data_IF_151360808459
#
_entry.id   IF_151360808459
#
_cell.length_a   1.000
_cell.length_b   1.000
_cell.length_c   1.000
_cell.angle_alpha   90.00
_cell.angle_beta   90.00
_cell.angle_gamma   90.00
#
_symmetry.space_group_name_H-M   'P 1'
#
loop_
_entity.id
_entity.type
_entity.pdbx_description
1 polymer ?
#
# COMPACT_ATOMS: atom_id res chain seq x y z
N UNK A 1 2.42 -1.55 -8.11
CA UNK A 1 1.42 -0.69 -8.76
C UNK A 1 0.54 0.19 -7.92
N UNK A 2 -0.20 1.43 -7.86
CA UNK A 2 -0.97 1.80 -6.92
C UNK A 2 -2.17 0.96 -6.71
N UNK A 3 -1.99 0.61 -5.22
CA UNK A 3 -3.06 -0.07 -4.36
C UNK A 3 -3.95 0.79 -3.51
N UNK A 4 -5.05 0.45 -3.87
CA UNK A 4 -6.42 1.20 -3.76
C UNK A 4 -7.03 0.50 -2.41
N UNK A 5 -7.54 -0.26 -2.41
CA UNK A 5 -7.53 -1.39 -1.57
C UNK A 5 -7.21 -2.26 -0.77
N UNK A 6 -7.77 -2.60 0.46
CA UNK A 6 -6.65 -3.85 0.83
C UNK A 6 -7.42 -4.41 2.32
N UNK A 7 -7.66 -5.62 2.40
CA UNK A 7 -8.49 -6.25 3.52
C UNK A 7 -7.24 -6.48 4.66
N UNK A 8 -7.93 -5.90 5.70
CA UNK A 8 -7.26 -6.10 7.55
C UNK A 8 -7.58 -7.37 7.56
N UNK A 9 -6.52 -7.93 8.54
CA UNK A 9 -7.02 -9.04 9.07
C UNK A 9 -8.27 -10.13 9.66
N UNK A 10 -8.34 -10.67 9.40
CA UNK A 10 -9.74 -11.42 9.94
C UNK A 10 -9.60 -11.58 11.45
N UNK A 11 -10.85 -11.31 12.36
CA UNK A 11 -10.86 -11.57 13.48
C UNK A 11 -11.87 -12.46 13.81
N UNK A 12 -11.11 -13.18 14.93
CA UNK A 12 -12.32 -14.34 15.25
C UNK A 12 -12.50 -14.36 17.00
N UNK A 13 -13.71 -14.05 16.84
CA UNK A 13 -13.95 -14.61 18.40
C UNK A 13 -14.48 -15.54 18.94
N UNK A 14 -13.48 -16.14 19.70
CA UNK A 14 -13.85 -17.20 20.42
C UNK A 14 -14.02 -17.54 21.61
N UNK A 15 -15.29 -18.09 22.14
CA UNK A 15 -15.53 -18.36 23.51
C UNK A 15 -14.99 -19.89 24.17
N UNK A 16 -14.34 -20.01 24.75
CA UNK A 16 -13.50 -21.08 25.27
C UNK A 16 -13.62 -20.92 26.82
N UNK A 17 -13.62 -21.93 27.62
CA UNK A 17 -13.71 -22.55 29.10
C UNK A 17 -12.39 -23.15 29.38
N UNK A 18 -10.98 -23.19 28.53
CA UNK A 18 -9.98 -24.20 28.30
C UNK A 18 -9.00 -23.01 27.85
N UNK A 19 -9.09 -21.58 28.29
CA UNK A 19 -8.53 -20.86 27.85
C UNK A 19 -6.56 -20.78 27.40
N UNK A 20 -6.11 -21.22 28.47
CA UNK A 20 -4.38 -21.92 28.45
C UNK A 20 -3.97 -22.68 27.63
N UNK A 21 -5.28 -23.84 27.28
CA UNK A 21 -4.94 -24.89 26.39
C UNK A 21 -5.01 -24.28 25.09
N UNK A 22 -6.43 -23.40 24.46
CA UNK A 22 -6.23 -22.82 23.38
C UNK A 22 -5.05 -22.25 23.22
N UNK A 23 -4.81 -21.62 23.57
CA UNK A 23 -3.81 -20.68 24.05
C UNK A 23 -2.14 -21.26 23.74
N UNK A 24 -2.34 -22.29 24.33
CA UNK A 24 -0.98 -23.01 24.40
C UNK A 24 -0.93 -23.90 22.90
N UNK A 25 -1.94 -24.01 22.48
CA UNK A 25 -2.09 -25.09 21.41
C UNK A 25 -2.16 -23.53 20.05
N UNK A 26 -2.46 -22.72 19.88
CA UNK A 26 -2.07 -21.59 19.15
C UNK A 26 -0.71 -21.06 18.83
N UNK A 27 0.30 -21.18 19.97
CA UNK A 27 1.48 -20.76 20.40
C UNK A 27 2.02 -21.40 19.33
N UNK A 28 2.43 -23.16 20.43
CA UNK A 28 3.09 -23.82 20.22
C UNK A 28 3.10 -24.44 18.74
N UNK A 29 1.73 -24.92 17.74
CA UNK A 29 1.60 -25.80 16.66
C UNK A 29 1.80 -24.49 15.45
N UNK A 30 1.20 -23.25 15.86
CA UNK A 30 0.87 -22.34 14.60
C UNK A 30 1.84 -20.90 14.82
N UNK A 31 2.53 -21.00 15.94
CA UNK A 31 3.75 -19.78 16.44
C UNK A 31 2.87 -18.76 16.13
N UNK A 32 1.55 -18.58 17.42
CA UNK A 32 0.75 -17.67 17.60
C UNK A 32 1.88 -16.52 19.00
N UNK A 33 1.07 -15.46 18.75
CA UNK A 33 2.03 -14.57 19.35
C UNK A 33 1.00 -13.55 20.24
N UNK A 34 1.07 -13.90 21.99
CA UNK A 34 -0.02 -12.97 22.60
C UNK A 34 0.65 -11.78 22.38
N UNK A 35 -0.62 -10.52 22.30
CA UNK A 35 -0.02 -8.92 21.95
C UNK A 35 -1.57 -8.78 22.46
N UNK A 36 -1.96 -6.87 22.89
CA UNK A 36 -2.48 -6.00 22.92
C UNK A 36 -3.50 -6.18 21.95
N UNK A 37 -4.80 -5.74 22.07
CA UNK A 37 -5.71 -5.56 20.95
C UNK A 37 -5.42 -4.83 19.79
N UNK A 38 -4.56 -3.16 19.95
CA UNK A 38 -4.40 -2.27 19.33
C UNK A 38 -3.08 -2.94 18.82
N UNK A 39 -2.09 -3.40 19.26
CA UNK A 39 -0.49 -4.09 18.30
C UNK A 39 -1.04 -5.27 17.59
N UNK A 40 -2.18 -6.28 18.16
CA UNK A 40 -2.49 -7.00 16.94
C UNK A 40 -3.41 -6.58 15.25
N UNK A 41 -4.27 -5.34 15.68
CA UNK A 41 -4.88 -4.61 14.84
C UNK A 41 -3.87 -4.13 13.84
N UNK A 42 -2.80 -3.45 14.96
CA UNK A 42 -1.66 -2.69 13.52
C UNK A 42 -0.43 -3.49 13.20
N UNK A 43 -0.53 -4.86 13.57
CA UNK A 43 0.68 -5.56 13.21
C UNK A 43 0.53 -6.68 12.52
N UNK A 44 -1.27 -6.22 11.83
CA UNK A 44 -1.36 -8.05 11.08
C UNK A 44 -1.90 -7.52 9.59
N UNK A 45 -1.53 -8.45 8.71
CA UNK A 45 -2.10 -8.54 7.16
C UNK A 45 -3.50 -9.51 7.06
N UNK A 46 -4.02 -9.61 5.59
CA UNK A 46 -5.01 -10.18 5.30
C UNK A 46 -4.43 -11.87 5.68
N UNK A 47 -3.01 -11.80 5.24
CA UNK A 47 -2.64 -13.23 5.79
C UNK A 47 -2.62 -13.86 7.11
N UNK A 48 -2.95 -12.76 8.11
CA UNK A 48 -2.94 -12.96 9.74
C UNK A 48 -4.50 -13.33 9.96
N UNK A 49 -4.50 -14.03 11.25
CA UNK A 49 -5.82 -14.24 11.95
C UNK A 49 -5.67 -13.52 13.46
N UNK A 50 -5.99 -12.50 13.26
CA UNK A 50 -6.35 -12.02 14.87
C UNK A 50 -7.71 -13.23 15.54
N UNK A 51 -7.05 -13.58 17.17
CA UNK A 51 -7.96 -14.87 17.58
C UNK A 51 -8.25 -13.51 19.17
N UNK A 52 -9.37 -13.26 19.47
CA UNK A 52 -10.18 -12.97 20.99
C UNK A 52 -10.54 -14.01 21.88
N UNK A 53 -10.29 -14.27 22.60
CA UNK A 53 -10.40 -15.34 23.60
C UNK A 53 -11.60 -14.32 24.42
N UNK A 54 -12.81 -15.47 24.51
CA UNK A 54 -14.06 -14.61 25.18
C UNK A 54 -13.98 -15.53 26.35
N UNK A 55 -14.54 -15.32 28.00
CA UNK A 55 -15.01 -16.27 28.69
C UNK A 55 -16.66 -16.15 28.26
N UNK A 56 -17.58 -15.66 27.26
CA UNK A 56 -18.93 -15.74 27.05
C UNK A 56 -18.86 -15.03 25.34
N UNK A 57 -19.81 -15.54 24.77
CA UNK A 57 -19.99 -15.30 23.46
C UNK A 57 -20.99 -13.76 23.46
N UNK A 58 -20.42 -12.71 23.09
CA UNK A 58 -21.76 -11.94 23.52
C UNK A 58 -22.63 -11.60 21.76
N UNK A 59 -23.68 -11.17 21.52
CA UNK A 59 -23.47 -10.55 20.01
C UNK A 59 -22.65 -8.88 19.61
N UNK A 60 -22.48 -8.28 20.49
CA UNK A 60 -21.53 -6.73 20.72
C UNK A 60 -20.56 -7.43 21.61
N UNK A 61 -19.02 -6.85 21.06
CA UNK A 61 -18.21 -7.71 22.15
C UNK A 61 -17.12 -6.20 22.17
N UNK A 62 -16.65 -5.34 23.63
CA UNK A 62 -16.18 -4.04 23.98
C UNK A 62 -14.99 -4.16 23.87
N UNK A 63 -13.85 -3.67 23.39
CA UNK A 63 -12.64 -3.47 23.30
C UNK A 63 -11.71 -4.41 24.43
N UNK A 64 -12.71 -4.36 25.84
CA UNK A 64 -11.68 -4.91 27.21
C UNK A 64 -12.19 -6.31 27.36
N UNK A 65 -13.57 -6.85 26.55
CA UNK A 65 -13.97 -8.04 26.89
C UNK A 65 -13.07 -9.15 26.98
N UNK A 66 -12.30 -8.95 25.58
CA UNK A 66 -11.03 -10.28 25.14
C UNK A 66 -10.09 -10.52 26.36
N UNK A 67 -10.30 -11.88 27.59
CA UNK A 67 -8.96 -12.43 28.17
C UNK A 67 -7.78 -12.20 27.66
N UNK A 68 -7.65 -12.92 26.48
CA UNK A 68 -6.23 -12.87 25.60
C UNK A 68 -7.15 -12.19 24.06
N UNK A 69 -5.95 -12.18 24.00
CA UNK A 69 -5.40 -11.77 22.24
C UNK A 69 -4.43 -12.48 21.49
N UNK A 70 -4.44 -13.22 20.32
CA UNK A 70 -2.94 -13.82 19.92
C UNK A 70 -3.13 -13.58 18.39
N UNK A 71 -2.42 -13.18 17.64
CA UNK A 71 -1.95 -13.09 16.06
C UNK A 71 -1.46 -14.52 15.53
N UNK A 72 -2.08 -14.80 14.69
CA UNK A 72 -2.23 -16.04 14.40
C UNK A 72 -1.37 -15.69 12.96
N UNK A 73 -0.07 -16.57 12.36
CA UNK A 73 0.38 -15.92 11.22
C UNK A 73 0.03 -17.01 10.26
N UNK A 74 -1.45 -16.81 10.43
CA UNK A 74 -2.10 -17.83 9.37
C UNK A 74 -3.76 -17.21 8.99
N UNK A 75 -4.20 -17.63 7.56
CA UNK A 75 -5.38 -16.77 7.14
C UNK A 75 -6.74 -17.45 8.01
N UNK A 76 -7.60 -17.46 8.30
CA UNK A 76 -8.81 -17.59 9.35
C UNK A 76 -9.33 -19.15 8.86
N UNK A 77 -9.47 -18.91 7.52
CA UNK A 77 -10.37 -20.79 7.34
C UNK A 77 -9.06 -21.85 6.79
N UNK A 78 -7.37 -21.55 6.80
CA UNK A 78 -6.57 -22.09 6.93
C UNK A 78 -6.37 -22.68 8.93
N UNK A 79 -6.37 -21.55 9.44
CA UNK A 79 -6.32 -22.09 10.76
C UNK A 79 -7.65 -22.78 11.52
N UNK A 80 -8.95 -22.54 10.73
CA UNK A 80 -10.11 -23.41 11.28
C UNK A 80 -10.06 -24.81 10.85
N UNK A 81 -9.59 -25.30 9.38
CA UNK A 81 -9.03 -26.79 8.97
C UNK A 81 -8.01 -27.25 9.65
N UNK A 82 -7.48 -26.08 10.23
CA UNK A 82 -6.11 -26.69 11.02
C UNK A 82 -6.39 -27.43 13.03
N UNK A 83 -7.68 -26.21 13.43
CA UNK A 83 -8.24 -26.91 14.58
C UNK A 83 -9.29 -28.06 14.30
N UNK A 84 -9.92 -28.08 13.03
CA UNK A 84 -10.72 -29.89 13.08
C UNK A 84 -9.54 -30.86 12.44
N UNK A 85 -8.75 -30.41 11.90
CA UNK A 85 -7.84 -31.36 11.26
C UNK A 85 -6.98 -32.15 12.89
N UNK A 86 -6.55 -31.18 13.94
CA UNK A 86 -6.02 -31.20 14.73
C UNK A 86 -6.99 -32.14 15.81
N UNK A 87 -8.25 -32.21 15.85
CA UNK A 87 -9.33 -32.45 16.93
C UNK A 87 -9.09 -31.98 18.00
N UNK A 88 -9.51 -30.11 17.85
CA UNK A 88 -8.86 -29.65 18.58
C UNK A 88 -10.41 -28.55 19.21
N UNK A 89 -11.34 -29.50 18.50
CA UNK A 89 -12.65 -28.68 18.35
C UNK A 89 -13.40 -28.24 19.96
N UNK A 90 -13.01 -29.46 21.07
CA UNK A 90 -13.10 -29.33 22.08
C UNK A 90 -12.97 -28.79 23.26
N UNK A 91 -11.71 -27.62 22.82
CA UNK A 91 -11.09 -26.41 23.15
C UNK A 91 -11.97 -25.20 23.13
N UNK A 92 -12.98 -25.09 22.06
CA UNK A 92 -13.84 -24.10 21.50
C UNK A 92 -15.04 -24.28 21.80
N UNK A 93 -15.58 -23.24 22.62
CA UNK A 93 -17.46 -23.36 22.83
C UNK A 93 -18.63 -23.16 21.87
N UNK A 94 -18.15 -21.46 21.50
CA UNK A 94 -18.22 -21.33 20.08
C UNK A 94 -17.21 -20.54 19.17
N UNK A 95 -17.53 -19.90 18.22
CA UNK A 95 -16.68 -19.20 17.39
C UNK A 95 -17.68 -18.28 16.24
N UNK A 96 -16.87 -17.20 15.69
CA UNK A 96 -17.43 -15.91 15.24
C UNK A 96 -16.37 -15.23 14.63
N UNK A 97 -17.00 -15.07 12.59
CA UNK A 97 -15.76 -13.85 12.72
C UNK A 97 -16.61 -12.38 13.26
N UNK A 98 -15.46 -11.63 13.61
CA UNK A 98 -15.85 -10.13 13.53
C UNK A 98 -16.14 -9.48 12.31
N UNK A 99 -16.97 -7.95 12.03
CA UNK A 99 -17.37 -7.64 10.58
C UNK A 99 -15.52 -7.25 10.42
N UNK A 100 -15.70 -7.53 8.95
CA UNK A 100 -14.73 -7.32 7.73
C UNK A 100 -14.23 -6.05 8.04
N UNK A 101 -12.99 -5.66 8.02
CA UNK A 101 -12.80 -3.98 7.67
C UNK A 101 -11.86 -4.22 6.16
N UNK A 102 -12.40 -3.28 5.59
CA UNK A 102 -11.43 -2.83 4.16
C UNK A 102 -10.51 -1.72 4.42
N UNK A 103 -9.64 -1.24 4.13
CA UNK A 103 -8.89 -0.56 4.66
C UNK A 103 -8.40 0.26 3.07
N UNK A 104 -8.84 1.48 2.39
CA UNK A 104 -9.18 2.15 0.82
C UNK A 104 -8.04 3.19 0.98
N UNK A 105 -6.93 3.46 0.04
CA UNK A 105 -6.05 4.91 0.17
C UNK A 105 -6.68 5.80 -0.83
N UNK A 106 -6.65 7.26 0.26
CA UNK A 106 -7.29 8.54 0.18
C UNK A 106 -5.91 9.35 -0.14
N UNK A 107 -6.04 10.23 -1.17
CA UNK A 107 -5.45 11.32 -1.28
C UNK A 107 -5.79 12.43 -1.47
N UNK A 108 -5.68 13.39 -0.32
CA UNK A 108 -6.39 14.72 0.12
C UNK A 108 -7.41 14.55 1.03
N UNK A 109 -8.65 14.98 1.16
CA UNK A 109 -9.60 14.71 1.74
C UNK A 109 -10.70 14.15 1.67
N UNK A 110 -10.22 13.24 2.82
CA UNK A 110 -11.38 12.34 3.55
C UNK A 110 -12.59 12.34 3.76
N UNK A 111 -13.28 13.58 4.08
CA UNK A 111 -14.23 13.89 4.26
C UNK A 111 -15.74 13.73 2.56
N UNK A 112 -14.44 14.07 1.82
CA UNK A 112 -15.28 14.05 0.30
C UNK A 112 -15.53 12.97 0.33
N UNK A 113 -14.56 12.15 0.21
CA UNK A 113 -14.43 10.12 -0.02
C UNK A 113 -15.49 9.79 0.95
N UNK A 114 -15.92 10.13 2.39
CA UNK A 114 -17.08 9.97 3.17
C UNK A 114 -18.43 10.47 2.10
N UNK A 115 -18.20 11.31 1.42
CA UNK A 115 -19.93 12.19 1.63
C UNK A 115 -19.81 10.98 0.04
N UNK A 116 -18.77 10.69 -0.36
CA UNK A 116 -19.07 9.98 -1.99
C UNK A 116 -20.27 8.78 -1.25
N UNK A 117 -19.13 7.97 -0.63
CA UNK A 117 -20.04 6.72 0.03
C UNK A 117 -21.47 6.83 0.44
N UNK A 118 -21.80 8.04 1.42
CA UNK A 118 -23.24 8.24 1.74
C UNK A 118 -24.09 8.20 0.43
N UNK A 119 -23.81 9.13 -0.93
CA UNK A 119 -24.34 8.90 -2.02
C UNK A 119 -24.88 7.81 -2.64
N UNK A 120 -23.82 6.58 -2.40
CA UNK A 120 -23.65 5.64 -3.25
C UNK A 120 -24.51 4.25 -2.15
N UNK A 121 -24.41 4.52 -1.08
CA UNK A 121 -25.05 3.08 0.12
C UNK A 121 -25.56 4.26 1.12
N UNK A 122 -26.31 3.44 1.96
CA UNK A 122 -27.25 3.61 2.89
C UNK A 122 -25.84 3.29 4.22
N UNK A 123 -25.19 4.28 4.82
CA UNK A 123 -24.33 3.96 5.12
C UNK A 123 -24.12 5.23 6.71
N UNK A 124 -23.22 4.13 7.60
CA UNK A 124 -23.59 4.48 9.39
C UNK A 124 -21.80 5.34 9.12
N UNK A 125 -21.47 6.15 10.00
CA UNK A 125 -20.10 6.95 10.47
C UNK A 125 -20.18 6.61 11.80
N UNK A 126 -18.98 5.64 12.13
CA UNK A 126 -18.48 4.90 13.41
C UNK A 126 -17.12 5.03 13.00
N UNK A 127 -15.95 4.58 14.64
CA UNK A 127 -15.08 4.96 14.74
C UNK A 127 -14.20 3.04 14.84
N UNK A 128 -13.40 3.48 14.84
CA UNK A 128 -13.45 2.46 14.72
C UNK A 128 -12.63 1.56 16.22
N UNK A 129 -12.30 1.94 17.40
CA UNK A 129 -12.84 1.57 18.70
C UNK A 129 -14.16 1.01 18.72
N UNK A 130 -15.40 1.33 18.19
CA UNK A 130 -16.31 0.98 18.59
C UNK A 130 -16.95 0.15 17.72
N UNK A 131 -16.25 -0.73 16.84
CA UNK A 131 -16.71 -1.49 15.80
C UNK A 131 -17.53 -2.45 15.79
N UNK A 132 -16.29 -3.13 16.65
CA UNK A 132 -17.26 -4.60 17.58
C UNK A 132 -18.79 -4.45 18.84
N UNK A 133 -18.85 -2.90 19.15
CA UNK A 133 -19.01 -2.68 19.91
C UNK A 133 -20.89 -2.20 19.83
N UNK A 134 -20.65 -2.04 18.18
CA UNK A 134 -21.80 -1.36 17.81
C UNK A 134 -22.02 -2.50 16.26
N UNK A 135 -21.48 -3.32 15.90
CA UNK A 135 -21.43 -3.95 14.66
C UNK A 135 -21.17 -5.48 15.00
N UNK A 136 -22.12 -6.53 14.44
CA UNK A 136 -21.73 -7.67 14.44
C UNK A 136 -21.44 -8.59 13.28
N UNK A 137 -22.05 -7.94 12.52
CA UNK A 137 -21.94 -8.45 10.91
C UNK A 137 -21.85 -6.80 9.78
N UNK A 138 -22.00 -7.16 8.15
CA UNK A 138 -21.53 -6.24 7.53
C UNK A 138 -20.19 -5.89 7.29
N UNK A 139 -19.75 -4.78 7.11
CA UNK A 139 -18.56 -4.38 6.42
C UNK A 139 -18.08 -2.84 6.65
N UNK A 140 -17.05 -2.98 7.10
CA UNK A 140 -16.40 -1.24 7.66
C UNK A 140 -15.08 -1.17 6.50
N UNK A 141 -15.26 -0.13 6.10
CA UNK A 141 -14.42 0.64 5.54
C UNK A 141 -13.79 2.26 6.34
N UNK A 142 -12.19 1.74 6.77
CA UNK A 142 -11.63 2.85 7.17
C UNK A 142 -10.61 2.93 5.72
N UNK A 143 -9.98 4.76 6.36
CA UNK A 143 -9.54 5.10 5.05
C UNK A 143 -8.05 5.68 5.47
N UNK A 144 -6.81 5.22 4.39
CA UNK A 144 -5.68 6.13 5.10
C UNK A 144 -4.88 6.81 3.64
N UNK A 145 -3.69 7.97 4.42
CA UNK A 145 -2.80 8.34 3.15
C UNK A 145 -1.89 7.53 3.56
N UNK A 146 -1.05 6.77 4.01
CA UNK A 146 -0.36 5.76 4.08
C UNK A 146 -0.19 4.79 2.81
N UNK A 147 1.14 4.22 1.91
CA UNK A 147 0.78 3.60 1.21
C UNK A 147 0.25 2.01 1.72
N UNK A 148 -0.60 0.91 1.09
CA UNK A 148 -1.26 -0.03 1.47
C UNK A 148 -0.38 -1.21 1.19
N UNK A 149 0.87 -1.35 0.95
CA UNK A 149 1.51 -2.42 0.53
C UNK A 149 2.60 -2.06 2.41
N UNK A 150 2.58 -1.09 3.30
CA UNK A 150 3.29 -0.69 4.14
C UNK A 150 2.60 -1.40 5.64
N UNK A 151 3.10 -1.83 6.59
CA UNK A 151 2.38 -2.23 7.79
C UNK A 151 1.82 -0.69 8.17
N UNK A 152 0.19 -0.84 8.42
CA UNK A 152 -0.63 0.48 8.83
C UNK A 152 -0.65 0.47 10.42
N UNK A 153 -0.59 1.54 10.82
CA UNK A 153 -0.79 1.03 12.77
C UNK A 153 -2.25 1.74 12.47
N UNK A 154 -3.35 1.80 13.79
CA UNK A 154 -4.31 2.61 13.85
C UNK A 154 -4.32 4.02 13.85
N UNK A 155 -2.93 4.67 14.15
CA UNK A 155 -2.88 5.67 13.94
C UNK A 155 -2.75 6.72 12.43
N UNK A 156 -2.09 5.49 11.60
CA UNK A 156 -2.19 5.84 10.35
C UNK A 156 -3.45 5.47 9.63
N UNK A 157 -4.77 5.08 10.35
CA UNK A 157 -5.87 5.42 9.66
C UNK A 157 -6.61 6.49 10.28
N UNK A 158 -7.58 6.94 8.98
CA UNK A 158 -8.50 7.91 9.56
C UNK A 158 -9.47 7.32 11.06
N UNK A 159 -9.88 8.66 11.16
CA UNK A 159 -10.79 8.83 12.84
C UNK A 159 -11.76 7.77 12.45
N UNK A 160 -12.53 8.38 11.28
CA UNK A 160 -14.10 7.78 10.72
C UNK A 160 -13.68 6.91 9.81
N UNK A 161 -14.79 6.00 10.22
CA UNK A 161 -14.75 4.44 9.36
C UNK A 161 -16.36 4.36 9.20
N UNK A 162 -16.75 3.55 7.88
CA UNK A 162 -17.57 3.64 7.44
C UNK A 162 -18.56 2.04 7.40
N UNK A 163 -19.45 2.08 8.10
CA UNK A 163 -20.07 0.71 7.87
C UNK A 163 -21.10 1.17 7.27
N UNK A 164 -21.44 -0.34 6.24
CA UNK A 164 -22.35 -0.65 5.49
C UNK A 164 -23.12 -2.13 6.05
N UNK A 165 -24.08 -1.94 6.11
CA UNK A 165 -24.79 -3.61 5.99
C UNK A 165 -24.86 -4.43 5.38
N UNK A 166 -23.81 -4.70 4.38
CA UNK A 166 -23.92 -5.39 3.45
C UNK A 166 -22.29 -6.72 3.34
N UNK A 167 -22.30 -7.69 2.94
CA UNK A 167 -21.46 -8.82 2.79
C UNK A 167 -19.93 -8.06 2.35
N UNK A 168 -18.87 -8.25 2.48
CA UNK A 168 -17.85 -8.02 2.65
C UNK A 168 -17.19 -8.25 1.14
N UNK A 169 -17.84 -9.68 0.29
CA UNK A 169 -17.45 -9.55 -1.02
C UNK A 169 -17.99 -8.55 -1.86
N UNK A 170 -19.39 -8.45 -1.57
CA UNK A 170 -20.36 -7.30 -2.31
C UNK A 170 -19.93 -6.01 -2.64
N UNK A 171 -19.21 -5.28 -1.29
CA UNK A 171 -18.48 -3.98 -1.00
C UNK A 171 -17.27 -4.19 -1.71
N UNK A 172 -16.17 -5.23 -1.44
CA UNK A 172 -15.35 -4.99 -1.95
C UNK A 172 -14.97 -4.97 -3.77
N UNK A 173 -15.95 -6.00 -4.54
CA UNK A 173 -16.10 -6.11 -5.71
C UNK A 173 -16.82 -4.89 -6.32
N UNK A 174 -17.59 -3.98 -5.49
CA UNK A 174 -18.28 -2.70 -5.81
C UNK A 174 -17.20 -1.77 -5.99
N UNK A 175 -16.25 -2.04 -4.86
CA UNK A 175 -15.37 -0.42 -4.66
C UNK A 175 -14.00 -0.70 -5.53
N UNK A 176 -13.85 -1.83 -6.55
CA UNK A 176 -12.77 -2.24 -6.93
C UNK A 176 -13.24 -1.77 -8.35
N UNK A 177 -14.51 -1.81 -9.05
CA UNK A 177 -14.92 -1.29 -9.68
C UNK A 177 -14.88 0.24 -10.26
N UNK A 178 -15.19 1.20 -8.73
CA UNK A 178 -15.14 1.95 -8.31
C UNK A 178 -14.05 2.75 -8.22
N UNK A 179 -12.98 2.48 -7.79
CA UNK A 179 -11.85 2.45 -7.20
C UNK A 179 -11.60 4.26 -7.01
N UNK A 180 -11.29 4.67 -8.54
CA UNK A 180 -10.69 5.79 -9.49
C UNK A 180 -11.86 6.53 -9.04
N UNK A 181 -13.46 6.11 -8.68
CA UNK A 181 -14.21 7.38 -8.37
C UNK A 181 -13.87 7.49 -7.22
N UNK A 182 -14.07 6.93 -6.30
CA UNK A 182 -13.77 7.65 -4.83
C UNK A 182 -12.30 8.26 -4.64
N UNK A 183 -11.17 7.51 -5.32
CA UNK A 183 -10.12 8.15 -5.25
C UNK A 183 -10.19 9.70 -5.58
N UNK A 184 -10.94 10.41 -7.37
CA UNK A 184 -11.14 11.54 -7.30
C UNK A 184 -12.42 12.62 -6.34
N UNK A 185 -12.43 11.29 -5.24
CA UNK A 185 -13.89 12.26 -5.14
C UNK A 185 -12.55 13.03 -3.28
N UNK A 186 -11.58 12.37 -3.22
CA UNK A 186 -10.74 12.89 -2.28
C UNK A 186 -9.38 14.07 -3.18
N UNK A 187 -9.44 13.56 -3.95
CA UNK A 187 -8.37 14.32 -5.02
C UNK A 187 -8.26 15.93 -4.66
N UNK A 188 -9.21 16.73 -4.40
CA UNK A 188 -9.73 17.75 -4.25
C UNK A 188 -8.95 18.76 -5.59
N UNK A 189 -8.63 19.46 -5.70
CA UNK A 189 -8.84 20.76 -7.68
C UNK A 189 -7.42 19.94 -8.13
N UNK A 190 -7.00 18.26 -7.70
CA UNK A 190 -5.67 18.01 -8.47
C UNK A 190 -6.17 17.41 -9.36
N UNK A 191 -5.61 17.94 -10.67
CA UNK A 191 -6.27 16.54 -11.81
C UNK A 191 -5.11 15.82 -12.08
N UNK A 192 -5.36 14.38 -12.41
CA UNK A 192 -4.36 13.64 -12.96
C UNK A 192 -3.57 14.23 -14.07
N UNK A 193 -2.31 13.79 -14.24
CA UNK A 193 -1.32 14.26 -15.64
C UNK A 193 -0.88 13.03 -16.20
N UNK A 194 -1.03 12.60 -17.39
CA UNK A 194 0.07 11.95 -18.37
C UNK A 194 1.12 12.87 -18.39
N UNK A 195 2.23 11.75 -17.79
CA UNK A 195 3.65 12.12 -17.87
C UNK A 195 4.02 10.88 -18.87
N UNK A 196 4.94 11.45 -19.77
CA UNK A 196 6.05 10.35 -21.10
C UNK A 196 7.70 10.77 -20.22
N UNK A 197 7.84 9.52 -20.12
CA UNK A 197 9.44 9.42 -19.48
C UNK A 197 9.82 8.70 -20.41
N UNK A 198 11.17 9.21 -21.04
CA UNK A 198 12.03 8.94 -21.55
C UNK A 198 13.30 8.08 -21.08
N UNK A 199 13.87 6.71 -21.41
CA UNK A 199 15.25 6.47 -20.97
C UNK A 199 15.79 6.28 -21.85
N UNK A 200 17.42 7.06 -21.82
CA UNK A 200 18.52 6.83 -22.62
C UNK A 200 19.17 6.30 -21.59
N UNK A 201 20.19 5.36 -22.68
CA UNK A 201 20.60 4.80 -21.89
C UNK A 201 22.07 4.48 -22.87
N UNK A 202 22.98 4.53 -22.52
CA UNK A 202 24.47 4.78 -23.70
C UNK A 202 25.07 2.85 -23.61
N UNK A 203 24.73 2.14 -22.51
CA UNK A 203 24.76 0.73 -22.76
C UNK A 203 23.89 -0.01 -22.75
N UNK A 204 22.75 -0.17 -23.50
CA UNK A 204 21.47 -0.36 -24.20
C UNK A 204 21.06 -1.33 -23.04
N UNK A 205 21.00 -0.80 -22.10
CA UNK A 205 20.44 -1.63 -20.72
C UNK A 205 19.00 -1.04 -20.45
N UNK A 206 17.94 -0.65 -21.32
CA UNK A 206 16.80 0.08 -20.95
C UNK A 206 16.41 -0.88 -20.25
N UNK A 207 15.85 -1.91 -20.29
CA UNK A 207 15.46 -2.97 -19.33
C UNK A 207 15.66 -3.08 -17.62
N UNK A 208 16.99 -3.00 -17.44
CA UNK A 208 17.17 -2.69 -16.19
C UNK A 208 16.77 -1.39 -15.62
N UNK A 209 16.79 -0.72 -16.49
CA UNK A 209 16.12 0.63 -16.12
C UNK A 209 14.77 1.10 -16.32
N UNK A 210 14.20 0.19 -16.86
CA UNK A 210 12.87 0.44 -16.91
C UNK A 210 12.42 -0.16 -15.76
N UNK A 211 12.62 -1.61 -15.28
CA UNK A 211 12.24 -2.58 -14.05
C UNK A 211 12.61 -2.23 -12.78
N UNK A 212 14.16 -1.08 -12.71
CA UNK A 212 14.03 -0.06 -11.77
C UNK A 212 13.41 1.23 -11.02
N UNK A 213 12.99 1.57 -12.44
CA UNK A 213 12.08 2.60 -12.76
C UNK A 213 10.77 2.13 -11.88
N UNK A 214 10.00 0.96 -12.34
CA UNK A 214 8.77 0.23 -11.90
C UNK A 214 8.73 0.05 -10.45
N UNK A 215 9.98 -0.43 -10.14
CA UNK A 215 9.91 -0.58 -8.77
C UNK A 215 9.89 0.25 -8.02
N UNK A 216 10.43 1.76 -8.41
CA UNK A 216 10.52 2.67 -7.87
C UNK A 216 8.76 3.34 -7.65
N UNK A 217 8.20 3.30 -8.82
CA UNK A 217 7.32 3.82 -8.81
C UNK A 217 5.64 2.93 -8.56
N UNK A 218 5.99 1.71 -7.89
CA UNK A 218 5.16 0.92 -7.75
C UNK A 218 5.72 1.24 -5.88
N UNK A 219 6.76 1.26 -5.26
CA UNK A 219 6.70 1.00 -3.62
C UNK A 219 6.53 2.16 -3.67
N UNK A 220 6.87 3.76 -4.02
CA UNK A 220 5.85 5.28 -3.97
C UNK A 220 4.87 5.01 -4.11
N UNK A 221 4.07 3.81 -4.94
CA UNK A 221 2.97 4.16 -5.38
C UNK A 221 2.70 5.53 -5.85
N UNK A 222 3.22 5.86 -6.80
CA UNK A 222 3.37 6.91 -7.73
C UNK A 222 2.57 7.17 -9.05
N UNK A 223 1.94 6.18 -8.95
CA UNK A 223 0.20 6.44 -9.54
C UNK A 223 0.62 5.31 -10.83
N UNK A 224 0.00 4.60 -12.35
CA UNK A 224 -0.41 3.82 -13.24
C UNK A 224 0.21 4.08 -14.33
N UNK A 225 0.99 3.05 -14.59
CA UNK A 225 1.35 2.85 -15.78
C UNK A 225 0.67 2.34 -17.16
N UNK A 226 0.24 3.21 -17.83
CA UNK A 226 -0.71 3.48 -19.03
C UNK A 226 -0.17 2.82 -20.17
N UNK A 227 0.68 2.78 -20.61
CA UNK A 227 2.02 2.01 -21.89
C UNK A 227 3.11 2.26 -21.75
N UNK A 228 3.68 1.52 -22.76
CA UNK A 228 5.16 1.45 -22.74
C UNK A 228 5.52 0.97 -24.77
N UNK A 229 6.61 1.63 -24.63
CA UNK A 229 6.69 1.53 -26.04
C UNK A 229 8.80 2.09 -26.33
N UNK A 230 8.62 1.26 -27.62
CA UNK A 230 10.14 1.98 -28.18
C UNK A 230 9.86 3.03 -28.92
N UNK A 231 10.99 3.74 -29.01
CA UNK A 231 10.88 4.81 -29.80
C UNK A 231 12.49 5.16 -30.60
N UNK A 232 12.43 5.92 -30.97
CA UNK A 232 13.55 6.88 -31.93
C UNK A 232 13.50 8.32 -31.71
N UNK A 233 14.70 9.25 -30.80
CA UNK A 233 14.78 10.53 -31.01
C UNK A 233 15.71 11.07 -31.85
N UNK A 234 15.21 11.65 -32.43
CA UNK A 234 16.41 12.73 -33.50
C UNK A 234 17.00 13.51 -32.95
N UNK A 235 18.40 13.29 -32.61
CA UNK A 235 19.35 14.50 -31.70
C UNK A 235 19.19 15.43 -32.89
N UNK A 236 19.51 14.67 -34.00
CA UNK A 236 20.48 15.48 -35.29
C UNK A 236 19.36 14.77 -36.46
N UNK A 237 19.57 15.90 -37.52
CA UNK A 237 19.13 14.89 -39.16
C UNK A 237 19.53 13.58 -39.30
N UNK A 238 20.71 13.20 -38.64
CA UNK A 238 21.38 12.21 -38.95
C UNK A 238 21.74 11.39 -37.75
N UNK A 239 21.33 11.57 -36.84
CA UNK A 239 21.56 10.94 -35.84
C UNK A 239 20.08 10.66 -34.57
N UNK A 240 20.04 9.22 -34.85
CA UNK A 240 18.66 8.69 -34.08
C UNK A 240 19.17 8.00 -33.05
N UNK A 241 18.54 8.36 -31.73
CA UNK A 241 18.87 7.54 -30.35
C UNK A 241 17.86 6.60 -30.11
N UNK A 242 17.78 5.25 -29.57
CA UNK A 242 17.16 4.28 -29.17
C UNK A 242 16.66 4.75 -27.74
N UNK A 243 15.01 4.45 -27.47
CA UNK A 243 14.78 5.16 -26.23
C UNK A 243 13.24 4.39 -25.85
N UNK A 244 13.47 4.32 -24.77
CA UNK A 244 12.35 3.33 -24.42
C UNK A 244 11.69 4.44 -23.72
N UNK A 245 10.08 4.21 -23.84
CA UNK A 245 8.82 5.33 -23.41
C UNK A 245 8.42 4.76 -22.34
N UNK A 246 7.97 5.05 -21.59
CA UNK A 246 6.67 4.54 -20.66
C UNK A 246 5.80 6.25 -20.33
N UNK A 247 4.27 5.74 -20.26
CA UNK A 247 3.64 6.19 -19.75
C UNK A 247 2.81 6.50 -18.36
N UNK A 248 3.10 7.55 -17.92
CA UNK A 248 2.92 7.79 -16.15
C UNK A 248 1.33 7.90 -15.88
N UNK A 249 0.69 7.78 -15.58
CA UNK A 249 -0.13 8.22 -15.22
C UNK A 249 -0.71 8.90 -13.75
N UNK A 250 -0.71 9.73 -13.20
CA UNK A 250 -0.06 10.64 -11.84
C UNK A 250 -1.42 11.43 -11.08
N UNK A 251 -1.31 11.75 -10.03
CA UNK A 251 -1.95 12.69 -9.66
C UNK A 251 -0.81 13.64 -8.74
N UNK A 252 0.05 13.19 -8.89
CA UNK A 252 1.57 14.08 -8.58
C UNK A 252 2.05 15.08 -9.64
N UNK A 253 2.24 16.19 -9.01
CA UNK A 253 2.77 17.42 -10.12
C UNK A 253 4.05 17.16 -10.21
N UNK A 254 4.03 17.41 -11.90
CA UNK A 254 4.94 16.86 -13.02
C UNK A 254 6.80 17.02 -12.17
N UNK A 255 6.53 17.80 -11.95
CA UNK A 255 8.37 18.49 -10.71
C UNK A 255 8.21 17.66 -9.68
N UNK A 256 7.42 17.31 -9.01
CA UNK A 256 7.66 15.66 -8.32
C UNK A 256 8.27 14.87 -8.52
N UNK A 257 7.49 14.54 -9.70
CA UNK A 257 8.29 13.06 -10.64
C UNK A 257 9.38 13.45 -11.37
N UNK A 258 10.04 14.36 -11.37
CA UNK A 258 11.21 15.00 -12.35
C UNK A 258 12.21 14.29 -11.00
N UNK A 259 12.08 15.17 -10.04
CA UNK A 259 12.35 15.15 -8.55
C UNK A 259 12.89 13.59 -8.19
N UNK A 260 12.22 12.46 -8.85
CA UNK A 260 12.28 11.38 -8.23
C UNK A 260 13.08 10.60 -9.24
N UNK A 261 13.38 11.08 -10.39
CA UNK A 261 13.81 10.62 -11.66
C UNK A 261 15.09 11.49 -11.73
N UNK A 262 15.30 12.14 -11.27
CA UNK A 262 16.70 13.08 -11.23
C UNK A 262 17.44 11.62 -10.03
N UNK A 263 16.45 11.43 -8.77
CA UNK A 263 17.37 10.77 -7.86
C UNK A 263 17.73 9.03 -8.43
N UNK A 264 17.01 8.69 -9.19
CA UNK A 264 17.49 7.05 -10.06
C UNK A 264 18.17 7.29 -10.86
N UNK A 265 18.92 8.91 -11.44
CA UNK A 265 19.65 9.24 -12.61
C UNK A 265 21.23 9.09 -11.80
N UNK A 266 21.36 9.03 -10.66
CA UNK A 266 22.18 8.81 -9.88
C UNK A 266 22.68 7.43 -9.03
N UNK A 267 24.10 7.37 -8.83
CA UNK A 267 24.39 6.23 -7.39
C UNK A 267 25.23 7.14 -6.49
N UNK A 268 25.21 6.16 -5.19
CA UNK A 268 25.21 6.73 -3.89
C UNK A 268 27.00 7.71 -4.19
N UNK A 269 27.70 7.32 -4.88
CA UNK A 269 28.92 8.26 -5.23
C UNK A 269 28.83 9.26 -6.31
N UNK A 270 27.24 9.06 -6.70
CA UNK A 270 27.39 10.36 -7.61
C UNK A 270 27.64 9.96 -9.31
N UNK A 271 27.93 8.56 -9.37
CA UNK A 271 28.12 8.03 -10.97
C UNK A 271 26.64 8.04 -11.86
N UNK A 272 26.39 8.95 -12.46
CA UNK A 272 25.34 8.95 -13.46
C UNK A 272 25.33 7.59 -14.65
N UNK A 273 23.84 6.74 -13.75
CA UNK A 273 23.94 5.57 -14.64
C UNK A 273 22.70 5.71 -15.58
N UNK A 274 21.87 7.01 -16.31
CA UNK A 274 20.96 6.71 -16.95
C UNK A 274 19.78 8.54 -17.19
N UNK A 275 19.81 8.60 -17.96
CA UNK A 275 19.04 9.27 -18.41
C UNK A 275 17.76 9.44 -18.69
N UNK A 276 16.83 10.40 -17.54
CA UNK A 276 15.07 10.06 -17.91
C UNK A 276 14.90 11.63 -18.11
N UNK A 277 14.53 11.76 -19.41
CA UNK A 277 13.53 12.97 -19.61
C UNK A 277 12.67 12.74 -19.25
N UNK A 278 11.38 13.76 -18.67
CA UNK A 278 9.95 14.08 -18.71
C UNK A 278 9.67 15.09 -19.24
N UNK A 279 8.56 14.38 -19.68
CA UNK A 279 7.31 15.61 -20.52
C UNK A 279 6.06 15.29 -19.82
N UNK A 280 5.35 16.68 -19.51
CA UNK A 280 3.71 16.98 -19.54
C UNK A 280 3.57 17.73 -20.61
N UNK A 281 2.34 17.46 -21.16
CA UNK A 281 1.58 18.20 -22.49
C UNK A 281 2.78 18.18 -23.43
N UNK A 282 3.65 17.67 -23.90
CA UNK A 282 4.57 17.60 -25.29
C UNK A 282 5.86 18.47 -24.99
N UNK A 283 6.23 18.73 -23.42
CA UNK A 283 6.71 20.02 -23.59
C UNK A 283 7.84 19.29 -21.96
N UNK A 284 9.10 19.19 -22.38
CA UNK A 284 10.07 18.69 -21.59
C UNK A 284 9.97 19.37 -20.09
N UNK A 285 9.96 18.83 -19.23
CA UNK A 285 10.07 19.62 -18.19
C UNK A 285 12.05 19.32 -17.31
N UNK A 286 12.01 20.35 -17.41
CA UNK A 286 13.57 20.42 -17.44
C UNK A 286 13.70 20.53 -15.94
N UNK A 287 15.73 19.85 -15.36
CA UNK A 287 15.82 20.15 -13.83
C UNK A 287 16.03 21.48 -13.49
N UNK A 288 16.12 22.34 -14.44
CA UNK A 288 16.16 23.79 -13.84
C UNK A 288 14.94 24.66 -13.37
N UNK A 289 13.83 23.89 -13.76
CA UNK A 289 12.76 24.16 -13.20
C UNK A 289 12.47 23.84 -12.09
N UNK A 290 13.36 23.09 -11.52
CA UNK A 290 13.18 22.47 -9.79
C UNK A 290 14.00 23.34 -8.92
N UNK A 291 14.96 24.79 -9.38
CA UNK A 291 15.37 25.33 -8.57
C UNK A 291 14.70 25.94 -7.87
N UNK A 292 14.22 25.18 -6.52
CA UNK A 292 14.43 26.01 -5.19
C UNK A 292 15.34 26.99 -5.26
N UNK A 293 15.03 28.72 -4.69
CA UNK A 293 16.32 29.50 -4.83
C UNK A 293 18.16 29.45 -4.40
N UNK A 294 18.18 28.07 -4.34
CA UNK A 294 19.51 27.83 -3.87
C UNK A 294 20.33 27.69 -5.32
N UNK A 295 22.07 27.91 -5.26
CA UNK A 295 22.87 27.60 -6.19
C UNK A 295 22.99 26.39 -6.29
N UNK A 296 22.03 25.13 -6.29
CA UNK A 296 22.74 23.67 -6.28
C UNK A 296 22.83 22.92 -7.42
N UNK A 297 23.73 22.55 -7.84
CA UNK A 297 24.58 21.88 -8.82
C UNK A 297 23.68 20.41 -9.15
N UNK A 298 23.17 20.01 -10.54
CA UNK A 298 22.27 18.51 -10.84
C UNK A 298 22.69 17.28 -9.65
N UNK A 299 23.76 17.43 -9.51
CA UNK A 299 24.61 16.07 -9.17
C UNK A 299 24.12 16.37 -7.60
N UNK A 300 23.82 17.47 -7.09
CA UNK A 300 23.74 17.69 -5.22
C UNK A 300 22.03 17.34 -4.96
N UNK A 301 21.26 17.51 -6.24
CA UNK A 301 19.94 17.55 -6.10
C UNK A 301 20.02 16.19 -6.41
N UNK A 302 20.55 15.25 -7.45
CA UNK A 302 20.02 13.97 -7.45
C UNK A 302 20.52 13.23 -5.65
N UNK A 303 21.85 13.58 -5.40
CA UNK A 303 22.17 12.87 -3.90
C UNK A 303 20.92 12.99 -2.78
N UNK A 304 20.41 14.26 -2.95
CA UNK A 304 19.67 14.63 -1.56
C UNK A 304 17.94 13.98 -2.29
N UNK A 305 17.67 13.57 -3.07
CA UNK A 305 16.42 12.70 -4.31
C UNK A 305 16.68 11.50 -3.78
N UNK A 306 18.19 11.41 -4.43
CA UNK A 306 18.24 9.72 -4.10
C UNK A 306 17.72 9.33 -2.14
N UNK A 307 18.96 10.28 -1.31
CA UNK A 307 18.68 9.78 -0.05
C UNK A 307 17.03 9.84 0.58
N UNK A 308 16.22 10.78 0.05
CA UNK A 308 14.49 11.19 0.08
C UNK A 308 13.72 9.48 -0.42
N UNK A 309 14.33 9.33 -1.39
CA UNK A 309 13.88 8.29 -1.88
C UNK A 309 13.87 6.89 -1.32
N UNK A 310 15.07 6.73 -1.04
CA UNK A 310 15.68 5.29 0.21
C UNK A 310 14.80 5.46 1.45
N UNK A 311 14.82 6.89 1.78
CA UNK A 311 14.05 6.93 3.38
C UNK A 311 12.34 6.64 3.30
N UNK A 312 11.98 6.42 2.16
CA UNK A 312 10.49 6.28 1.93
C UNK A 312 10.60 4.67 1.73
N UNK A 313 11.81 4.03 1.63
CA UNK A 313 11.62 2.32 0.99
C UNK A 313 11.43 1.88 2.06
N UNK A 314 10.91 0.67 2.38
CA UNK A 314 11.41 -0.32 3.17
C UNK A 314 12.76 -0.98 3.09
N UNK A 315 12.77 -1.85 3.84
CA UNK A 315 14.51 -2.46 3.76
C UNK A 315 14.67 -4.10 2.65
N UNK A 316 13.11 -4.07 2.27
CA UNK A 316 13.20 -5.48 1.21
C UNK A 316 13.18 -4.40 -0.16
N UNK A 317 12.71 -3.18 0.02
CA UNK A 317 12.73 -2.33 -1.47
C UNK A 317 13.66 -1.68 -2.00
N UNK A 318 15.01 -1.48 -0.44
CA UNK A 318 15.79 -0.82 -1.01
C UNK A 318 17.40 -2.26 -1.10
N UNK A 319 17.08 -3.01 -0.85
CA UNK A 319 17.34 -4.15 -1.17
C UNK A 319 17.36 -4.51 -2.78
N UNK A 320 16.18 -4.91 -3.27
CA UNK A 320 16.01 -4.66 -4.40
C UNK A 320 16.53 -3.85 -5.42
N UNK A 321 16.13 -2.48 -4.94
CA UNK A 321 17.13 -1.51 -5.44
C UNK A 321 17.99 -1.26 -5.93
N UNK A 322 18.78 -2.13 -4.70
CA UNK A 322 20.49 -2.09 -4.72
C UNK A 322 21.06 -3.00 -5.79
N UNK A 323 20.02 -4.31 -5.48
CA UNK A 323 20.87 -5.77 -6.98
C UNK A 323 20.47 -5.04 -8.48
N UNK A 324 19.31 -3.80 -8.65
CA UNK A 324 18.95 -3.35 -9.58
C UNK A 324 20.33 -2.52 -10.07
N UNK A 325 20.73 -1.91 -8.80
CA UNK A 325 22.18 -1.22 -9.19
C UNK A 325 23.52 -1.73 -9.34
N UNK A 326 22.97 -2.78 -8.63
CA UNK A 326 24.76 -3.57 -9.08
C UNK A 326 24.73 -4.47 -10.42
N UNK A 327 23.82 -5.13 -10.95
CA UNK A 327 23.26 -5.48 -11.97
C UNK A 327 23.84 -4.68 -13.03
N UNK A 328 23.62 -3.26 -12.80
CA UNK A 328 23.31 -2.12 -14.15
C UNK A 328 24.93 -1.88 -13.65
N UNK A 329 25.83 -1.83 -12.77
CA UNK A 329 27.05 -1.21 -13.12
C UNK A 329 28.34 -2.73 -13.26
N UNK A 330 27.52 -3.77 -13.46
CA UNK A 330 28.56 -5.15 -13.97
C UNK A 330 28.31 -4.46 -15.65
N UNK A 331 27.14 -4.25 -16.43
CA UNK A 331 26.94 -3.68 -17.53
C UNK A 331 28.36 -2.79 -18.40
N UNK A 332 28.64 -1.86 -17.12
CA UNK A 332 29.49 -0.95 -17.36
C UNK A 332 30.83 -0.97 -17.10
N UNK A 333 31.03 -1.35 -15.91
CA UNK A 333 32.53 -1.08 -15.26
C UNK A 333 33.03 -2.89 -15.28
#
# INVERSE_FOLDING_TARGET
>A
MLSFLRSSANVLLVESSKDNLLENYLIKKHSAIKTKLSSALANSSEHNTIVLILDKMKPLVEFSDPKSVLTVPLESDILLVNIIKDKKNNLIQNIRLAPKTLVMRVFGDEEKVINKFKEHYDCNITYIPNIWEEFNSGTLITLTKRPLHNTLSINDLYKKSIYIDKSYTEIERSLRIRALEYLNAGLNKKDWCELDIKIYDAYEEYKLHYERLLHIVESLELGLILGESWGKDTVSIFRAVKIYRLKLFTFYQPEYIKKILIGLEHLQDGTRIVDYDLFYKRKKISWTSLKDRNKMSKDEIGKIMRSNILSKLNDVEKEINEKFEEKIKETRF
#
